data_IF_668804185008
#
_entry.id   IF_668804185008
#
_cell.length_a   1.000
_cell.length_b   1.000
_cell.length_c   1.000
_cell.angle_alpha   90.00
_cell.angle_beta   90.00
_cell.angle_gamma   90.00
#
_symmetry.space_group_name_H-M   'P 1'
#
loop_
_entity.id
_entity.type
_entity.pdbx_description
1 polymer ?
#
# COMPACT_ATOMS: atom_id res chain seq x y z
N UNK A 1 -9.58 18.28 -24.46
CA UNK A 1 -10.17 17.38 -23.68
C UNK A 1 -9.33 17.22 -22.72
N UNK A 2 -8.73 17.81 -21.29
CA UNK A 2 -8.16 17.55 -19.79
C UNK A 2 -8.89 15.93 -19.70
N UNK A 3 -7.85 14.82 -19.90
CA UNK A 3 -8.49 13.86 -18.85
C UNK A 3 -8.42 13.95 -17.67
N UNK A 4 -9.07 14.77 -17.02
CA UNK A 4 -9.02 14.62 -15.68
C UNK A 4 -8.78 13.55 -14.85
N UNK A 5 -8.06 12.07 -14.88
CA UNK A 5 -8.48 11.06 -14.18
C UNK A 5 -8.74 11.08 -13.13
N UNK A 6 -9.69 11.46 -12.26
CA UNK A 6 -9.62 11.84 -10.86
C UNK A 6 -10.93 11.03 -10.72
N UNK A 7 -9.77 9.56 -10.52
CA UNK A 7 -9.87 8.45 -9.43
C UNK A 7 -10.14 9.55 -8.12
N UNK A 8 -11.34 9.43 -7.40
CA UNK A 8 -11.85 9.66 -6.33
C UNK A 8 -11.62 8.45 -5.97
N UNK A 9 -10.64 7.75 -5.55
CA UNK A 9 -10.33 6.75 -4.72
C UNK A 9 -10.97 7.15 -3.42
N UNK A 10 -12.41 6.58 -3.31
CA UNK A 10 -13.24 6.93 -1.49
C UNK A 10 -12.31 7.00 -0.60
N UNK A 11 -12.35 7.62 0.03
CA UNK A 11 -11.69 7.48 1.46
C UNK A 11 -11.67 6.02 2.32
N UNK A 12 -12.84 5.17 1.85
CA UNK A 12 -12.35 3.96 2.18
C UNK A 12 -11.02 2.76 1.42
N UNK A 13 -10.73 3.53 -0.09
CA UNK A 13 -10.14 2.51 -0.80
C UNK A 13 -8.60 2.75 -0.34
N UNK A 14 -8.41 4.33 -0.26
CA UNK A 14 -7.33 5.02 0.86
C UNK A 14 -7.02 3.86 2.06
N UNK A 15 -8.25 3.77 2.83
CA UNK A 15 -7.94 3.25 3.98
C UNK A 15 -7.62 1.43 4.06
N UNK A 16 -8.33 1.09 3.32
CA UNK A 16 -7.96 -0.23 2.95
C UNK A 16 -6.47 -0.55 2.56
N UNK A 17 -6.04 0.34 1.88
CA UNK A 17 -4.62 0.14 1.36
C UNK A 17 -3.47 0.13 2.64
N UNK A 18 -4.04 1.46 2.99
CA UNK A 18 -3.08 1.61 4.62
C UNK A 18 -2.89 0.50 5.35
N UNK A 19 -4.24 0.12 5.39
CA UNK A 19 -4.48 -1.76 6.01
C UNK A 19 -3.40 -2.58 5.77
N UNK A 20 -3.81 -2.87 4.45
CA UNK A 20 -2.68 -3.71 3.99
C UNK A 20 -1.45 -3.15 4.06
N UNK A 21 -0.71 -2.19 3.69
CA UNK A 21 0.62 -2.07 4.36
C UNK A 21 0.90 -2.20 5.56
N UNK A 22 0.12 -2.06 6.17
CA UNK A 22 0.35 -2.38 7.67
C UNK A 22 0.37 -3.53 7.68
N UNK A 23 -0.08 -4.23 7.31
CA UNK A 23 -0.41 -5.97 7.76
C UNK A 23 1.44 -6.62 6.59
N UNK A 24 1.13 -5.65 5.42
CA UNK A 24 2.46 -6.52 5.10
C UNK A 24 4.09 -5.99 5.71
N UNK A 25 3.74 -4.97 5.83
CA UNK A 25 5.02 -4.08 7.10
C UNK A 25 5.49 -5.07 8.28
N UNK A 26 4.34 -5.44 9.19
CA UNK A 26 3.91 -6.07 10.61
C UNK A 26 4.14 -7.70 10.40
N UNK A 27 3.69 -8.18 9.10
CA UNK A 27 4.22 -9.36 8.84
C UNK A 27 6.03 -9.73 8.53
N UNK A 28 6.58 -8.57 7.74
CA UNK A 28 8.21 -8.70 7.79
C UNK A 28 8.71 -8.13 9.11
N UNK A 29 8.48 -7.62 9.94
CA UNK A 29 8.96 -6.85 11.74
C UNK A 29 9.22 -7.47 12.33
N UNK A 30 7.28 -8.98 12.73
CA UNK A 30 7.21 -9.63 13.14
C UNK A 30 8.30 -11.14 12.67
N UNK A 31 9.02 -11.01 11.78
CA UNK A 31 9.36 -12.08 11.43
C UNK A 31 8.88 -13.19 11.07
N UNK A 32 7.41 -12.92 10.47
CA UNK A 32 6.60 -13.89 10.17
C UNK A 32 6.94 -14.63 8.74
N UNK A 33 7.58 -13.41 7.96
CA UNK A 33 8.19 -13.90 6.27
C UNK A 33 9.63 -13.34 6.23
N UNK A 34 10.38 -13.79 5.58
CA UNK A 34 12.01 -13.83 5.63
C UNK A 34 12.30 -13.78 4.56
N UNK A 35 13.78 -13.22 4.48
CA UNK A 35 14.06 -13.43 3.29
C UNK A 35 13.97 -12.17 2.07
N UNK A 36 14.14 -13.27 0.73
CA UNK A 36 13.44 -12.16 -0.55
C UNK A 36 11.76 -11.40 0.18
N UNK A 37 11.15 -12.91 0.28
CA UNK A 37 9.64 -12.62 0.67
C UNK A 37 9.41 -10.84 1.62
N UNK A 38 9.91 -11.01 2.45
CA UNK A 38 9.77 -9.85 3.28
C UNK A 38 10.29 -8.53 3.07
N UNK A 39 11.10 -8.59 2.01
CA UNK A 39 11.68 -7.73 0.59
C UNK A 39 10.60 -7.08 -0.16
N UNK A 40 10.03 -8.25 -0.40
CA UNK A 40 8.99 -7.99 -1.65
C UNK A 40 7.61 -7.80 -1.07
N UNK A 41 7.78 -7.87 0.27
CA UNK A 41 6.04 -7.17 0.96
C UNK A 41 6.57 -6.32 1.55
N UNK A 42 7.77 -6.06 1.80
CA UNK A 42 7.91 -4.50 2.45
C UNK A 42 7.91 -3.32 1.13
N UNK A 43 8.19 -3.45 -0.14
CA UNK A 43 8.32 -3.15 -1.18
C UNK A 43 6.82 -2.75 -1.59
N UNK A 44 6.14 -3.90 -1.69
CA UNK A 44 4.95 -3.95 -1.67
C UNK A 44 3.90 -3.00 -1.13
N UNK A 45 4.45 -3.05 0.25
CA UNK A 45 3.30 -2.63 1.41
C UNK A 45 3.43 -0.37 0.94
N UNK A 46 4.96 -0.59 0.55
CA UNK A 46 5.73 1.36 0.23
C UNK A 46 4.98 1.65 -0.85
N UNK A 47 4.26 0.56 -2.43
CA UNK A 47 3.72 1.26 -3.42
C UNK A 47 2.11 1.29 -2.42
N UNK A 48 1.21 0.71 -1.90
CA UNK A 48 0.29 0.84 -1.35
C UNK A 48 0.12 2.24 -0.62
N UNK A 49 0.85 2.68 0.08
CA UNK A 49 1.25 3.54 0.91
C UNK A 49 1.35 4.71 -0.06
N UNK A 50 1.98 4.68 -1.07
CA UNK A 50 1.92 5.71 -2.00
C UNK A 50 0.90 6.29 -2.76
N UNK A 51 -0.17 5.10 -3.08
CA UNK A 51 -0.82 5.13 -4.11
C UNK A 51 -1.97 5.92 -2.87
N UNK A 52 -2.26 5.37 -1.51
CA UNK A 52 -2.79 5.81 -0.70
C UNK A 52 -2.96 7.34 -0.69
N UNK A 53 -1.89 7.73 -0.56
CA UNK A 53 -1.04 8.83 -0.40
C UNK A 53 -1.73 9.94 -1.38
N UNK A 54 -0.73 9.78 -2.56
CA UNK A 54 -0.97 11.03 -3.68
C UNK A 54 -2.67 10.73 -4.46
N UNK A 55 -3.38 9.89 -4.06
CA UNK A 55 -4.49 10.19 -3.79
C UNK A 55 -5.46 9.94 -5.36
N UNK A 56 -4.30 10.35 -6.45
CA UNK A 56 -4.92 9.86 -8.48
C UNK A 56 -6.22 9.19 -8.62
#
# INVERSE_FOLDING_TARGET
MELNFQRNLSALDRGIRVLISLVLFGLAAMGFINGWIATAASILGLFNLLEATIGY
#
